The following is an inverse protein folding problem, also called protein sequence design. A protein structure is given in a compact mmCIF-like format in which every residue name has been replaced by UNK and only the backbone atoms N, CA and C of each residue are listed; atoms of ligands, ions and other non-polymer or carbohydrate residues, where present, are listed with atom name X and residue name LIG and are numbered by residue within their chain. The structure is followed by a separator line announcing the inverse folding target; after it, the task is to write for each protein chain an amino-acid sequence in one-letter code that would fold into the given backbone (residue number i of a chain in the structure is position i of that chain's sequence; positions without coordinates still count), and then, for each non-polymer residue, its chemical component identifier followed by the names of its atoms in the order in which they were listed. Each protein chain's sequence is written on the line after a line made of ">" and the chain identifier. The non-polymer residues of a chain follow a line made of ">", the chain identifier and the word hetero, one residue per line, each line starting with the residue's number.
data_IF_245871556788
#
_entry.id   IF_245871556788
#
_cell.length_a   1.000
_cell.length_b   1.000
_cell.length_c   1.000
_cell.angle_alpha   90.00
_cell.angle_beta   90.00
_cell.angle_gamma   90.00
#
_symmetry.space_group_name_H-M   'P 1'
#
loop_
_entity.id
_entity.type
_entity.pdbx_description
1 polymer ?
#
# COMPACT_ATOMS: atom_id res chain seq x y z
N UNK A 1 -34.58 -15.95 -8.10
CA UNK A 1 -34.76 -15.55 -7.00
C UNK A 1 -33.80 -16.72 -5.80
N UNK A 2 -33.44 -18.05 -6.40
CA UNK A 2 -33.00 -18.84 -5.87
C UNK A 2 -30.99 -18.33 -5.84
N UNK A 3 -30.70 -17.41 -6.74
CA UNK A 3 -29.49 -17.37 -7.25
C UNK A 3 -28.88 -16.55 -5.99
N UNK A 4 -30.02 -15.57 -5.74
CA UNK A 4 -29.67 -13.64 -5.16
C UNK A 4 -29.11 -14.25 -3.80
N UNK A 5 -30.24 -15.02 -2.98
CA UNK A 5 -29.80 -15.77 -1.95
C UNK A 5 -28.74 -16.43 -1.34
N UNK A 6 -28.21 -17.73 -2.67
CA UNK A 6 -26.82 -18.13 -2.78
C UNK A 6 -25.75 -17.43 -2.33
N UNK A 7 -25.85 -15.97 -3.49
CA UNK A 7 -24.89 -15.64 -3.98
C UNK A 7 -24.20 -14.45 -2.39
N UNK A 8 -25.09 -14.15 -1.85
CA UNK A 8 -25.02 -13.58 -0.54
C UNK A 8 -24.71 -14.51 0.29
N UNK A 9 -25.34 -15.33 0.72
CA UNK A 9 -24.64 -16.49 2.00
C UNK A 9 -23.36 -16.72 1.38
N UNK A 10 -22.72 -17.00 0.30
CA UNK A 10 -21.25 -17.35 -0.18
C UNK A 10 -20.76 -16.28 0.25
N UNK A 11 -21.08 -14.93 -0.15
CA UNK A 11 -20.26 -13.83 0.39
C UNK A 11 -19.65 -13.68 1.90
N UNK A 12 -20.89 -13.78 2.35
CA UNK A 12 -20.99 -14.34 3.86
C UNK A 12 -20.46 -14.98 4.66
N UNK A 13 -19.70 -16.56 3.95
CA UNK A 13 -19.08 -17.31 4.19
C UNK A 13 -17.34 -17.06 3.87
N UNK A 14 -17.24 -16.42 2.99
CA UNK A 14 -16.31 -15.49 2.64
C UNK A 14 -15.40 -14.68 3.90
N UNK A 15 -16.39 -13.69 4.09
CA UNK A 15 -16.62 -13.42 4.75
C UNK A 15 -15.72 -13.40 6.59
N UNK A 16 -16.54 -14.37 6.50
CA UNK A 16 -16.74 -15.19 8.07
C UNK A 16 -15.17 -15.93 8.52
N UNK A 17 -14.75 -16.65 6.85
CA UNK A 17 -13.55 -17.49 6.77
C UNK A 17 -12.08 -16.55 6.81
N UNK A 18 -12.37 -15.46 6.24
CA UNK A 18 -10.96 -14.35 6.34
C UNK A 18 -11.43 -13.90 7.42
N UNK A 19 -12.53 -13.45 8.05
CA UNK A 19 -12.30 -12.91 9.68
C UNK A 19 -11.47 -13.36 10.51
N UNK A 20 -12.04 -14.93 10.67
CA UNK A 20 -11.22 -15.94 11.10
C UNK A 20 -9.94 -16.56 11.39
N UNK A 21 -9.37 -16.12 10.14
CA UNK A 21 -8.00 -16.09 9.45
C UNK A 21 -7.15 -15.22 10.12
N UNK A 22 -7.58 -13.85 9.87
CA UNK A 22 -6.89 -12.47 10.11
C UNK A 22 -6.92 -12.29 11.87
N UNK A 23 -8.00 -13.05 12.34
CA UNK A 23 -8.14 -12.72 13.24
C UNK A 23 -6.22 -13.56 14.32
N UNK A 24 -6.24 -14.09 14.29
CA UNK A 24 -5.24 -15.11 14.39
C UNK A 24 -3.51 -13.70 14.52
N UNK A 25 -3.98 -12.93 13.66
CA UNK A 25 -2.93 -11.91 13.58
C UNK A 25 -2.93 -10.33 13.57
N UNK A 26 -3.83 -10.08 13.31
CA UNK A 26 -4.81 -8.54 13.68
C UNK A 26 -5.34 -8.45 14.52
N UNK A 27 -6.14 -6.86 15.13
CA UNK A 27 -7.31 -7.11 15.64
C UNK A 27 -8.53 -6.48 14.80
N UNK A 28 -9.70 -6.73 14.14
CA UNK A 28 -10.32 -6.39 13.03
C UNK A 28 -11.45 -6.01 13.76
N UNK A 29 -11.69 -4.46 12.84
CA UNK A 29 -13.13 -3.42 13.33
C UNK A 29 -13.65 -3.85 11.99
N UNK A 30 -15.01 -3.75 12.11
CA UNK A 30 -15.81 -3.60 11.08
C UNK A 30 -16.33 -2.34 10.38
N UNK A 31 -15.84 -1.90 9.32
CA UNK A 31 -16.95 -0.21 9.47
C UNK A 31 -18.19 0.12 10.00
N UNK A 32 -17.75 1.37 10.27
CA UNK A 32 -18.93 1.73 11.02
C UNK A 32 -20.37 2.81 10.50
N UNK A 33 -19.47 2.79 9.11
CA UNK A 33 -20.49 3.70 8.55
C UNK A 33 -20.72 3.44 7.04
N UNK A 34 -21.83 3.60 6.13
CA UNK A 34 -21.77 3.19 4.99
C UNK A 34 -21.40 3.37 3.70
N UNK A 35 -20.57 4.72 4.26
CA UNK A 35 -19.42 4.80 3.27
C UNK A 35 -18.20 4.43 3.48
N UNK A 36 -17.66 3.65 4.33
CA UNK A 36 -16.88 2.45 4.48
C UNK A 36 -17.21 1.37 4.23
N UNK A 37 -17.88 0.68 4.29
CA UNK A 37 -19.00 -0.52 3.76
C UNK A 37 -18.68 -0.31 2.18
N UNK A 38 -19.08 0.86 1.30
CA UNK A 38 -18.83 0.92 0.25
C UNK A 38 -17.36 0.55 -0.24
N UNK A 39 -16.01 0.51 0.79
CA UNK A 39 -14.84 0.62 0.33
C UNK A 39 -14.16 -0.71 0.60
N UNK A 40 -14.37 -1.57 2.12
CA UNK A 40 -13.66 -2.09 2.94
C UNK A 40 -14.35 -2.90 4.02
N UNK A 41 -14.22 -4.22 3.88
CA UNK A 41 -15.06 -5.13 4.76
C UNK A 41 -14.78 -5.43 6.11
N UNK A 42 -13.31 -5.07 5.55
CA UNK A 42 -12.20 -4.63 7.74
C UNK A 42 -11.66 -3.99 7.36
N UNK A 43 -11.29 -3.24 8.83
CA UNK A 43 -10.11 -2.49 9.12
C UNK A 43 -9.29 -3.54 9.98
N UNK A 44 -8.28 -3.58 9.63
CA UNK A 44 -6.92 -4.65 10.35
C UNK A 44 -6.18 -3.81 11.00
N UNK A 45 -5.64 -4.31 12.44
CA UNK A 45 -4.38 -3.81 12.74
C UNK A 45 -3.40 -4.86 13.53
N UNK A 46 -2.26 -5.45 12.54
CA UNK A 46 -1.65 -6.30 13.06
C UNK A 46 -0.98 -5.90 14.24
N UNK A 47 -1.34 -7.41 15.10
CA UNK A 47 -0.31 -7.11 16.35
C UNK A 47 1.30 -8.12 16.61
N UNK A 48 2.05 -7.36 17.15
CA UNK A 48 2.91 -8.55 17.46
C UNK A 48 2.54 -8.81 19.36
N UNK A 49 3.40 -10.19 19.35
CA UNK A 49 3.03 -10.71 20.89
C UNK A 49 4.66 -10.35 21.37
N UNK A 50 4.58 -9.65 22.88
CA UNK A 50 5.57 -9.01 23.56
C UNK A 50 5.28 -10.32 24.52
N UNK A 51 6.64 -10.82 24.93
CA UNK A 51 6.78 -11.30 26.04
C UNK A 51 6.97 -10.54 27.13
N UNK A 52 6.33 -10.10 28.17
CA UNK A 52 7.37 -9.30 29.64
C UNK A 52 6.37 -10.08 31.09
N UNK A 53 7.87 -10.33 31.25
CA UNK A 53 7.30 -11.14 32.98
C UNK A 53 6.69 -12.36 32.79
N UNK A 54 5.55 -12.91 33.10
CA UNK A 54 4.63 -13.58 33.06
C UNK A 54 3.42 -13.73 32.00
N UNK A 55 3.16 -12.58 31.62
CA UNK A 55 2.15 -12.72 30.78
C UNK A 55 2.35 -12.28 29.14
N UNK A 56 1.76 -12.60 28.04
CA UNK A 56 1.70 -12.52 26.76
C UNK A 56 0.99 -11.42 26.47
N UNK A 57 1.19 -10.13 25.46
CA UNK A 57 0.66 -8.57 25.75
C UNK A 57 0.69 -8.69 23.71
N UNK A 58 -0.39 -8.49 22.94
CA UNK A 58 -0.69 -8.15 21.88
C UNK A 58 -0.58 -6.57 21.79
N UNK A 59 0.91 -6.13 21.11
CA UNK A 59 0.61 -4.40 20.33
C UNK A 59 0.31 -4.33 19.10
N UNK A 60 -0.61 -3.48 18.87
CA UNK A 60 -0.73 -2.98 17.62
C UNK A 60 0.57 -2.44 16.93
N UNK A 61 0.49 -2.55 16.05
CA UNK A 61 2.09 -1.94 14.75
C UNK A 61 1.54 -1.40 13.52
N UNK A 62 1.01 -2.28 12.77
CA UNK A 62 0.83 -1.77 10.91
C UNK A 62 -0.88 -2.01 10.81
N UNK A 63 -1.71 -0.33 10.40
CA UNK A 63 -3.05 -0.84 10.01
C UNK A 63 -2.97 -0.62 9.05
N UNK A 64 -4.37 -2.06 8.49
CA UNK A 64 -4.63 -2.02 6.84
C UNK A 64 -6.35 -2.04 7.16
N UNK A 65 -7.46 -1.23 5.57
CA UNK A 65 -7.68 -1.96 5.52
C UNK A 65 -7.91 -2.88 4.14
N UNK A 66 -8.84 -4.05 4.56
CA UNK A 66 -9.24 -5.24 3.47
C UNK A 66 -10.54 -5.33 2.74
N UNK A 67 -10.42 -5.41 1.53
CA UNK A 67 -11.80 -5.73 0.93
C UNK A 67 -11.78 -7.26 0.47
N UNK A 68 -12.91 -8.16 0.75
CA UNK A 68 -12.86 -9.91 0.81
C UNK A 68 -13.67 -9.83 -0.37
N UNK A 69 -13.13 -10.88 -1.42
CA UNK A 69 -13.70 -11.41 -2.82
C UNK A 69 -13.95 -13.14 -2.12
N UNK A 70 -14.96 -13.68 -2.95
CA UNK A 70 -14.69 -14.42 -3.38
C UNK A 70 -14.23 -15.11 -4.69
N UNK A 71 -14.14 -14.64 -5.62
CA UNK A 71 -12.88 -14.84 -6.49
C UNK A 71 -12.39 -13.67 -6.74
N UNK A 72 -11.08 -14.25 -7.83
CA UNK A 72 -9.90 -13.42 -8.25
C UNK A 72 -10.19 -12.60 -9.74
N UNK A 73 -11.63 -12.35 -9.59
CA UNK A 73 -11.66 -11.97 -11.08
C UNK A 73 -11.57 -10.56 -11.06
N UNK A 74 -11.71 -9.97 -12.40
CA UNK A 74 -11.21 -8.81 -12.67
C UNK A 74 -12.59 -7.63 -12.33
N UNK A 75 -12.26 -6.44 -11.36
CA UNK A 75 -13.79 -5.97 -10.70
C UNK A 75 -13.86 -4.31 -10.78
N UNK A 76 -14.37 -3.76 -11.21
CA UNK A 76 -14.61 -2.83 -11.08
C UNK A 76 -14.39 -1.82 -9.47
N UNK A 77 -13.49 -0.65 -9.43
CA UNK A 77 -12.83 0.17 -8.35
C UNK A 77 -14.13 1.67 -8.78
N UNK A 78 -14.31 1.67 -9.86
CA UNK A 78 -14.63 3.44 -10.16
C UNK A 78 -15.36 3.79 -9.47
N UNK A 79 -16.91 3.50 -8.95
CA UNK A 79 -17.27 4.02 -7.73
C UNK A 79 -16.69 4.32 -6.25
N UNK A 80 -15.68 3.86 -6.60
CA UNK A 80 -14.49 3.71 -4.59
C UNK A 80 -13.37 4.73 -5.10
N UNK A 81 -13.34 5.04 -6.15
CA UNK A 81 -12.12 6.01 -6.57
C UNK A 81 -12.33 6.83 -5.41
N UNK A 82 -12.62 8.24 -4.79
CA UNK A 82 -12.56 9.28 -4.05
C UNK A 82 -12.30 8.52 -2.56
N UNK A 83 -13.25 7.51 -2.49
CA UNK A 83 -12.87 6.12 -0.81
C UNK A 83 -11.49 6.37 -0.72
N UNK A 84 -10.96 5.50 -2.34
CA UNK A 84 -9.51 4.65 -2.09
C UNK A 84 -8.31 5.82 -2.89
N UNK A 85 -8.83 7.22 -3.23
CA UNK A 85 -7.86 8.38 -2.99
C UNK A 85 -7.66 9.06 -1.59
N UNK A 86 -8.55 9.02 -1.02
CA UNK A 86 -9.05 9.41 0.50
C UNK A 86 -8.42 8.81 1.69
N UNK A 87 -7.84 7.19 1.44
CA UNK A 87 -7.37 6.38 2.36
C UNK A 87 -6.46 6.72 2.77
N UNK A 88 -6.08 6.74 4.43
CA UNK A 88 -5.05 7.22 5.23
C UNK A 88 -4.59 5.80 5.50
N UNK A 89 -4.83 4.70 5.53
CA UNK A 89 -4.28 3.08 5.07
C UNK A 89 -3.93 2.57 4.10
N UNK A 90 -3.21 1.44 4.48
CA UNK A 90 -2.58 0.18 3.24
C UNK A 90 -4.23 -0.32 2.83
N UNK A 91 -4.22 -0.39 1.57
CA UNK A 91 -5.40 -1.20 0.73
C UNK A 91 -5.24 -2.53 0.04
N UNK A 92 -6.04 -3.55 0.79
CA UNK A 92 -5.34 -5.08 0.70
C UNK A 92 -7.14 -5.40 -0.18
N UNK A 93 -6.76 -6.44 -0.55
CA UNK A 93 -7.79 -7.45 -1.29
C UNK A 93 -7.54 -8.67 -0.72
N UNK A 94 -8.83 -9.61 -0.24
CA UNK A 94 -8.18 -11.02 0.19
C UNK A 94 -9.05 -11.49 -0.51
N UNK A 95 -8.58 -12.82 -1.10
CA UNK A 95 -9.39 -13.63 -2.04
C UNK A 95 -9.75 -15.21 -0.85
N UNK A 96 -11.15 -15.63 -0.36
CA UNK A 96 -11.07 -16.47 0.24
C UNK A 96 -11.27 -17.83 -1.18
N UNK A 97 -10.50 -18.97 -0.11
CA UNK A 97 -10.94 -20.39 -0.89
C UNK A 97 -11.39 -21.21 0.24
N UNK A 98 -12.86 -21.62 0.31
CA UNK A 98 -13.51 -21.87 1.37
C UNK A 98 -13.13 -23.58 1.25
N UNK A 99 -13.16 -23.98 0.13
CA UNK A 99 -12.50 -25.52 -0.04
C UNK A 99 -11.28 -25.62 0.70
N UNK A 100 -9.92 -24.90 0.82
CA UNK A 100 -9.06 -25.21 0.86
C UNK A 100 -8.86 -24.25 2.24
N UNK A 101 -9.21 -23.48 2.98
CA UNK A 101 -9.42 -22.80 4.44
C UNK A 101 -8.53 -21.75 4.27
N UNK A 102 -8.39 -21.15 2.88
CA UNK A 102 -7.44 -19.97 2.89
C UNK A 102 -7.88 -18.87 2.66
N UNK A 103 -6.79 -17.80 2.47
CA UNK A 103 -6.87 -16.29 2.22
C UNK A 103 -5.78 -15.85 1.69
N UNK A 104 -5.90 -15.62 0.32
CA UNK A 104 -4.82 -15.14 -0.93
C UNK A 104 -5.24 -13.30 -0.47
N UNK A 105 -3.74 -12.74 -0.35
CA UNK A 105 -4.00 -11.16 0.07
C UNK A 105 -3.53 -10.34 -1.31
N UNK A 106 -3.81 -9.93 -1.48
CA UNK A 106 -3.07 -8.94 -2.76
C UNK A 106 -3.02 -7.28 -2.62
N UNK A 107 -2.35 -6.62 -2.60
CA UNK A 107 -1.76 -5.14 -2.17
C UNK A 107 -2.50 -3.70 -3.29
N UNK A 108 -2.98 -3.13 -2.82
CA UNK A 108 -3.16 -2.01 -3.14
C UNK A 108 -2.69 -0.95 -3.98
N UNK A 109 -0.89 -1.05 -3.35
CA UNK A 109 0.02 -0.23 -3.45
C UNK A 109 0.31 0.44 -4.61
N UNK A 110 -0.02 0.17 -5.91
CA UNK A 110 0.03 0.99 -6.80
C UNK A 110 -1.32 1.87 -7.00
N UNK A 111 -2.23 2.21 -6.65
CA UNK A 111 -3.40 2.60 -6.36
C UNK A 111 -2.68 4.03 -6.30
N UNK A 112 -1.95 4.99 -5.53
CA UNK A 112 -1.33 6.31 -5.33
C UNK A 112 -0.59 6.56 -6.72
N UNK A 113 0.25 5.68 -7.20
CA UNK A 113 0.99 6.22 -8.36
C UNK A 113 0.32 6.17 -9.75
N UNK A 114 -0.89 5.09 -9.50
CA UNK A 114 -1.80 5.20 -10.65
C UNK A 114 -2.98 6.46 -10.87
N UNK A 115 -3.35 6.90 -9.39
CA UNK A 115 -4.14 8.16 -9.36
C UNK A 115 -3.27 9.55 -9.46
N UNK A 116 -2.36 9.39 -9.32
CA UNK A 116 -1.00 10.27 -9.76
C UNK A 116 -1.05 10.63 -11.20
N UNK A 117 -0.86 9.51 -11.83
CA UNK A 117 -0.46 9.47 -13.15
C UNK A 117 -2.26 9.89 -13.76
N UNK A 118 -3.16 9.76 -13.13
CA UNK A 118 -4.40 9.52 -13.94
C UNK A 118 -5.55 10.06 -12.76
N UNK A 119 -5.48 11.51 -12.44
CA UNK A 119 -6.30 11.95 -11.48
C UNK A 119 -7.81 11.94 -11.79
N UNK A 120 -7.74 11.85 -12.98
CA UNK A 120 -9.21 12.28 -14.08
C UNK A 120 -10.05 10.82 -14.61
N UNK A 121 -9.26 9.42 -13.91
CA UNK A 121 -9.65 8.35 -14.65
C UNK A 121 -10.99 7.52 -13.95
N UNK A 122 -11.94 7.46 -14.63
CA UNK A 122 -13.33 7.41 -14.45
C UNK A 122 -13.55 5.88 -14.85
N UNK A 123 -13.27 5.18 -15.64
CA UNK A 123 -13.18 4.08 -15.86
C UNK A 123 -11.82 2.55 -15.48
N UNK A 124 -12.57 2.46 -14.02
CA UNK A 124 -11.07 1.68 -13.47
C UNK A 124 -11.26 0.14 -12.70
N UNK A 125 -10.59 -0.71 -13.21
CA UNK A 125 -10.69 -1.85 -12.86
C UNK A 125 -9.14 -1.98 -12.26
N UNK A 126 -9.65 -3.35 -11.20
CA UNK A 126 -8.29 -3.57 -10.83
C UNK A 126 -8.12 -5.45 -11.17
N UNK A 127 -6.93 -5.53 -11.57
CA UNK A 127 -6.56 -7.15 -11.51
C UNK A 127 -5.78 -7.69 -10.77
N UNK A 128 -5.96 -9.17 -10.23
CA UNK A 128 -5.27 -9.61 -8.84
C UNK A 128 -3.95 -9.99 -9.47
N UNK A 129 -2.86 -10.16 -9.42
CA UNK A 129 -2.16 -10.99 -9.97
C UNK A 129 -0.81 -11.56 -9.25
N UNK A 130 -0.91 -12.43 -9.38
CA UNK A 130 -0.04 -13.95 -8.95
C UNK A 130 2.03 -14.04 -9.53
N UNK A 131 1.62 -13.17 -10.26
CA UNK A 131 3.04 -12.64 -11.51
C UNK A 131 3.58 -11.56 -10.92
N UNK A 132 4.72 -11.55 -10.47
CA UNK A 132 5.55 -10.17 -11.08
C UNK A 132 5.16 -9.39 -11.98
N UNK A 133 4.51 -8.44 -12.50
CA UNK A 133 4.83 -7.04 -13.88
C UNK A 133 5.67 -6.29 -13.37
N UNK A 134 6.16 -6.29 -14.81
CA UNK A 134 6.91 -4.83 -14.60
C UNK A 134 5.88 -3.45 -14.80
N UNK A 135 4.72 -3.20 -15.09
CA UNK A 135 3.79 -2.42 -14.90
C UNK A 135 2.78 -2.46 -13.79
N UNK A 136 2.32 -1.18 -14.04
CA UNK A 136 1.29 -1.08 -12.60
C UNK A 136 0.18 -1.18 -12.46
N UNK A 137 -0.21 -0.66 -13.95
CA UNK A 137 -1.80 -0.67 -14.80
C UNK A 137 -1.47 -0.65 -16.29
N UNK A 138 -2.31 -0.97 -16.85
CA UNK A 138 -2.54 -0.87 -18.27
C UNK A 138 -3.65 0.00 -18.92
N UNK A 139 -3.80 0.68 -19.95
CA UNK A 139 -5.09 1.28 -20.45
C UNK A 139 -5.29 0.56 -21.92
N UNK A 140 -6.82 0.50 -22.15
CA UNK A 140 -7.35 -0.08 -23.34
C UNK A 140 -7.49 1.08 -23.90
N UNK A 141 -7.11 1.33 -24.97
CA UNK A 141 -7.82 2.46 -26.04
C UNK A 141 -9.33 2.46 -26.65
N UNK A 142 -9.35 1.20 -26.39
CA UNK A 142 -10.79 0.63 -27.09
C UNK A 142 -11.87 0.68 -26.58
N UNK A 143 -11.57 0.54 -25.54
CA UNK A 143 -12.64 0.84 -23.92
C UNK A 143 -12.71 1.94 -23.40
N UNK A 144 -11.34 2.91 -23.34
CA UNK A 144 -11.32 3.89 -22.44
C UNK A 144 -11.44 3.19 -20.44
N UNK A 145 -10.55 1.70 -20.78
CA UNK A 145 -10.55 1.35 -19.22
C UNK A 145 -9.05 1.02 -18.82
N UNK A 146 -8.97 1.61 -17.81
CA UNK A 146 -7.93 1.20 -16.68
C UNK A 146 -8.10 0.35 -16.06
N UNK A 147 -6.96 -0.36 -16.31
CA UNK A 147 -6.81 -1.92 -15.31
C UNK A 147 -5.44 -1.64 -14.38
N UNK A 148 -5.56 -1.54 -12.87
CA UNK A 148 -4.55 -1.43 -11.95
C UNK A 148 -4.41 -2.87 -11.50
N UNK A 149 -3.10 -2.91 -11.62
CA UNK A 149 -2.34 -4.37 -11.33
C UNK A 149 -2.52 -4.59 -9.43
N UNK A 150 -3.15 -5.80 -9.21
CA UNK A 150 -2.38 -5.88 -7.26
C UNK A 150 -2.23 -7.01 -6.87
N UNK A 151 -1.03 -6.85 -7.27
CA UNK A 151 0.63 -7.90 -6.53
C UNK A 151 -0.14 -8.57 -6.12
N UNK A 152 0.03 -10.41 -5.79
CA UNK A 152 0.07 -11.10 -4.42
C UNK A 152 1.23 -11.25 -3.12
N UNK A 153 1.06 -10.96 -2.37
CA UNK A 153 1.61 -10.85 -0.93
C UNK A 153 1.91 -12.07 -0.13
N UNK A 154 0.54 -12.35 -0.07
CA UNK A 154 0.77 -13.97 0.32
C UNK A 154 -0.44 -14.35 0.71
N UNK A 155 -0.57 -15.94 1.27
CA UNK A 155 -1.20 -17.01 1.25
C UNK A 155 -1.18 -17.76 2.70
N UNK A 156 -2.63 -16.66 3.54
CA UNK A 156 -2.73 -17.53 4.89
C UNK A 156 -3.49 -18.71 4.74
N UNK A 157 -3.03 -19.80 5.05
CA UNK A 157 -4.19 -20.72 5.56
C UNK A 157 -4.24 -21.74 7.27
N UNK A 158 -5.59 -22.02 7.27
CA UNK A 158 -5.45 -22.44 8.97
C UNK A 158 -5.00 -23.95 8.98
N UNK A 159 -4.91 -24.78 8.34
CA UNK A 159 -3.65 -25.80 8.11
C UNK A 159 -2.49 -25.94 7.97
N UNK A 160 -1.50 -24.67 7.99
CA UNK A 160 -0.43 -24.48 7.78
C UNK A 160 0.46 -24.39 9.31
N UNK A 161 1.60 -24.91 8.85
CA UNK A 161 3.03 -24.50 9.84
C UNK A 161 2.92 -23.25 10.60
N UNK A 162 3.14 -22.71 11.81
CA UNK A 162 3.28 -21.91 12.56
C UNK A 162 4.63 -21.43 12.20
N UNK A 163 4.97 -21.29 11.50
CA UNK A 163 6.71 -20.92 10.50
C UNK A 163 6.06 -20.31 9.32
N UNK A 164 5.28 -20.80 8.63
CA UNK A 164 4.94 -20.67 7.66
C UNK A 164 3.73 -19.95 7.63
N UNK A 165 3.01 -19.26 8.58
CA UNK A 165 1.92 -18.57 9.56
C UNK A 165 2.62 -17.39 9.65
N UNK A 166 3.65 -17.26 10.58
CA UNK A 166 4.87 -16.45 10.71
C UNK A 166 5.45 -15.53 9.38
N UNK A 167 6.01 -16.12 8.65
CA UNK A 167 6.23 -15.63 7.37
C UNK A 167 5.72 -15.26 6.76
N UNK A 168 4.32 -15.41 6.39
CA UNK A 168 3.20 -14.83 5.78
C UNK A 168 2.99 -13.47 6.61
N UNK A 169 2.16 -13.53 7.36
CA UNK A 169 1.75 -12.34 8.36
C UNK A 169 2.90 -11.15 8.38
N UNK A 170 4.76 -11.51 8.93
CA UNK A 170 5.47 -10.78 8.58
C UNK A 170 5.85 -10.15 7.13
N UNK A 171 5.24 -10.82 5.93
CA UNK A 171 5.51 -10.50 4.95
C UNK A 171 4.40 -9.02 4.33
N UNK A 172 3.17 -9.46 5.04
CA UNK A 172 2.21 -8.44 5.23
C UNK A 172 2.47 -7.19 5.62
N UNK A 173 3.11 -7.52 7.03
CA UNK A 173 3.25 -6.25 7.91
C UNK A 173 4.16 -5.60 6.93
N UNK A 174 5.22 -5.53 6.67
CA UNK A 174 6.39 -5.62 5.56
C UNK A 174 6.10 -4.76 4.86
N UNK A 175 4.75 -5.33 3.91
CA UNK A 175 4.22 -4.52 2.69
C UNK A 175 3.72 -3.28 3.41
N UNK A 176 2.82 -4.24 4.20
CA UNK A 176 1.17 -2.49 5.01
C UNK A 176 2.84 -1.94 5.17
N UNK A 177 3.53 -1.36 5.84
CA UNK A 177 4.49 -0.31 6.16
C UNK A 177 5.67 0.12 5.27
N UNK A 178 4.92 -0.32 3.74
CA UNK A 178 5.75 -0.03 2.36
C UNK A 178 4.85 1.21 2.02
N UNK A 179 3.13 0.68 2.16
CA UNK A 179 2.68 1.36 1.64
C UNK A 179 2.16 2.89 2.65
N UNK A 180 2.08 2.53 3.80
CA UNK A 180 2.00 3.50 4.89
C UNK A 180 3.14 4.55 4.41
N UNK A 181 4.32 4.40 4.37
CA UNK A 181 5.37 5.39 4.15
C UNK A 181 5.04 5.72 2.31
N UNK A 182 4.47 5.22 1.52
CA UNK A 182 3.84 5.95 0.43
C UNK A 182 2.71 7.26 0.71
N UNK A 183 1.96 6.27 1.39
CA UNK A 183 0.62 7.17 1.72
C UNK A 183 1.30 8.51 2.80
N UNK A 184 2.03 8.40 4.01
CA UNK A 184 2.51 9.85 4.25
C UNK A 184 3.62 10.16 3.12
N UNK A 185 4.45 10.01 1.88
CA UNK A 185 5.39 10.76 1.20
C UNK A 185 4.65 11.25 0.46
N UNK A 186 3.20 10.86 -0.28
CA UNK A 186 2.19 11.80 -1.06
C UNK A 186 1.56 12.47 -0.22
N UNK A 187 1.01 12.50 1.04
CA UNK A 187 0.38 13.36 2.28
C UNK A 187 1.61 14.78 1.99
N UNK A 188 2.97 14.41 2.25
CA UNK A 188 3.80 15.47 2.29
C UNK A 188 4.32 16.08 0.44
N UNK A 189 3.73 15.38 0.06
CA UNK A 189 3.69 15.77 -1.68
C UNK A 189 5.63 15.39 -2.13
N UNK A 190 5.64 14.43 -1.67
CA UNK A 190 6.85 13.58 -2.09
C UNK A 190 6.61 12.56 -3.37
N UNK A 191 6.84 12.69 -4.11
CA UNK A 191 6.36 11.66 -5.78
C UNK A 191 7.32 10.17 -5.91
N UNK A 192 8.16 10.07 -4.75
CA UNK A 192 9.11 8.90 -5.37
C UNK A 192 8.83 8.06 -4.12
N UNK A 193 8.34 6.78 -4.81
CA UNK A 193 7.46 5.61 -3.74
C UNK A 193 8.28 4.21 -3.89
N UNK A 194 8.13 3.55 -2.84
CA UNK A 194 8.48 2.25 -3.38
C UNK A 194 7.82 0.93 -3.72
N UNK A 195 8.40 0.48 -4.77
CA UNK A 195 7.22 -1.20 -4.87
C UNK A 195 8.12 -2.15 -4.21
N UNK A 196 6.98 -2.66 -2.92
CA UNK A 196 7.10 -3.51 -2.10
C UNK A 196 7.13 -5.23 -3.27
N UNK A 197 7.07 -5.12 -3.92
CA UNK A 197 7.49 -6.71 -4.82
C UNK A 197 8.94 -6.58 -5.15
N UNK A 198 9.51 -5.55 -6.08
CA UNK A 198 10.82 -5.30 -6.58
C UNK A 198 11.90 -4.52 -5.96
N UNK A 199 11.02 -3.95 -5.06
CA UNK A 199 12.05 -3.18 -4.18
C UNK A 199 12.89 -1.97 -4.52
N UNK A 200 12.33 -1.27 -5.74
CA UNK A 200 12.84 -0.46 -6.84
C UNK A 200 11.95 0.78 -6.37
N UNK A 201 12.18 1.97 -6.83
CA UNK A 201 12.22 3.29 -6.61
C UNK A 201 10.54 3.23 -7.87
N UNK A 202 8.92 3.53 -7.37
CA UNK A 202 8.50 4.05 -8.51
C UNK A 202 8.24 5.23 -8.57
N UNK A 203 8.33 5.88 -10.32
CA UNK A 203 8.39 7.51 -10.16
C UNK A 203 7.13 7.26 -10.84
N UNK A 204 6.32 8.54 -10.31
CA UNK A 204 5.01 8.99 -11.30
C UNK A 204 5.61 9.67 -12.82
N UNK A 205 4.46 9.67 -13.75
CA UNK A 205 5.00 9.86 -14.79
C UNK A 205 4.60 11.62 -15.21
N UNK A 206 4.81 12.15 -14.48
CA UNK A 206 4.17 13.21 -14.41
C UNK A 206 5.63 14.23 -13.82
N UNK A 207 6.45 14.70 -15.15
CA UNK A 207 7.16 16.08 -15.02
C UNK A 207 7.32 17.17 -14.22
N UNK A 208 5.78 17.64 -13.88
CA UNK A 208 5.70 18.63 -13.10
C UNK A 208 5.85 18.36 -11.64
N UNK A 209 5.44 16.67 -11.48
CA UNK A 209 5.11 16.27 -9.76
C UNK A 209 6.81 15.80 -9.18
N UNK A 210 7.53 15.39 -10.45
CA UNK A 210 8.92 15.16 -9.91
C UNK A 210 10.25 16.49 -10.12
N UNK A 211 9.46 17.53 -11.00
CA UNK A 211 10.39 18.55 -10.58
C UNK A 211 10.00 19.35 -9.22
N UNK A 212 8.77 19.06 -8.84
CA UNK A 212 8.31 19.91 -7.62
C UNK A 212 9.19 19.18 -6.73
N UNK A 213 8.90 17.86 -6.62
CA UNK A 213 9.59 16.98 -5.37
C UNK A 213 11.15 16.92 -5.31
N UNK A 214 11.86 17.14 -6.81
CA UNK A 214 13.54 17.38 -6.52
C UNK A 214 14.12 18.82 -6.52
N UNK A 215 13.19 20.03 -6.76
CA UNK A 215 12.95 21.03 -6.24
C UNK A 215 13.12 21.21 -4.37
N UNK A 216 11.86 20.50 -4.22
CA UNK A 216 12.04 20.61 -2.51
C UNK A 216 12.89 20.07 -1.84
N UNK A 217 13.00 18.68 -2.30
CA UNK A 217 14.28 18.44 -1.34
C UNK A 217 15.72 19.26 -1.76
N UNK A 218 16.10 19.39 -3.20
CA UNK A 218 16.87 20.56 -3.46
C UNK A 218 16.98 21.55 -2.07
N UNK A 219 15.90 22.31 -2.27
CA UNK A 219 16.18 23.34 -1.07
C UNK A 219 16.34 23.33 0.24
N UNK A 220 15.21 22.04 0.54
CA UNK A 220 16.18 21.49 1.92
C UNK A 220 17.35 21.40 2.33
N UNK A 221 17.96 20.35 1.34
CA UNK A 221 19.23 20.21 1.64
C UNK A 221 20.29 21.74 1.50
N UNK A 222 19.98 22.32 0.39
CA UNK A 222 20.61 24.12 0.40
C UNK A 222 20.07 24.94 2.07
N UNK A 223 18.76 24.60 2.56
CA UNK A 223 18.97 25.45 3.64
C UNK A 223 19.12 25.04 4.62
N UNK A 224 19.81 23.31 5.11
CA UNK A 224 20.55 22.12 5.95
C UNK A 224 22.05 22.91 5.50
N UNK A 225 22.54 23.16 4.65
CA UNK A 225 23.77 23.85 4.61
C UNK A 225 24.17 24.60 4.58
N UNK A 226 22.89 25.98 4.00
CA UNK A 226 23.39 26.73 4.99
C UNK A 226 23.38 27.26 6.42
N UNK A 227 22.39 26.67 6.79
CA UNK A 227 22.09 26.46 8.20
C UNK A 227 23.91 26.08 9.12
N UNK A 228 23.92 24.93 8.67
CA UNK A 228 25.36 24.18 9.23
C UNK A 228 26.70 25.54 8.84
N UNK A 229 26.44 26.37 7.73
CA UNK A 229 27.84 27.13 7.35
C UNK A 229 27.62 28.37 8.07
N UNK A 230 26.32 29.43 8.81
CA UNK A 230 26.20 30.08 9.31
C UNK A 230 26.33 29.82 10.92
N UNK A 231 26.25 28.29 11.62
CA UNK A 231 26.02 28.24 12.64
C UNK A 231 27.48 27.83 13.00
N UNK A 232 28.52 27.53 11.93
CA UNK A 232 29.78 26.98 12.61
C UNK A 232 29.41 25.23 13.51
N UNK A 233 28.57 24.99 12.42
CA UNK A 233 29.00 23.54 13.68
C UNK A 233 30.22 22.75 12.13
N UNK A 234 31.40 22.99 13.19
CA UNK A 234 32.70 22.60 12.89
C UNK A 234 32.76 21.05 13.14
N UNK A 235 32.44 20.22 11.82
CA UNK A 235 33.08 19.12 11.85
C UNK A 235 34.31 19.05 10.39
N UNK A 236 34.76 18.09 10.38
CA UNK A 236 35.95 18.21 9.26
C UNK A 236 35.25 18.16 7.75
N UNK A 237 34.44 17.63 7.77
CA UNK A 237 33.51 18.04 6.80
C UNK A 237 33.06 19.16 5.95
N UNK A 238 33.48 20.36 6.67
CA UNK A 238 32.70 21.43 5.99
C UNK A 238 33.63 21.62 4.31
N UNK A 239 35.00 21.45 3.87
CA UNK A 239 35.05 21.49 2.74
C UNK A 239 34.40 20.32 1.76
N UNK A 240 34.02 19.22 2.17
CA UNK A 240 33.31 18.54 1.51
C UNK A 240 31.93 18.78 1.17
N UNK A 241 31.06 19.62 2.45
CA UNK A 241 29.88 20.53 2.21
C UNK A 241 30.14 21.46 0.94
N UNK A 242 31.16 22.08 0.98
CA UNK A 242 31.50 23.07 -0.18
C UNK A 242 31.52 22.33 -1.67
N UNK A 243 32.13 21.35 -1.46
CA UNK A 243 32.36 20.83 -2.84
C UNK A 243 30.67 20.12 -3.50
N UNK A 244 30.04 19.82 -2.57
CA UNK A 244 28.64 18.98 -2.94
C UNK A 244 27.97 20.65 -3.36
N UNK A 245 27.75 21.18 -2.71
CA UNK A 245 27.57 22.44 -2.61
C UNK A 245 27.65 23.00 -4.58
N UNK A 246 28.77 23.12 -4.65
CA UNK A 246 29.22 23.78 -5.99
C UNK A 246 29.25 22.76 -7.05
N UNK A 247 29.40 21.46 -6.70
CA UNK A 247 28.94 20.65 -7.72
C UNK A 247 27.55 20.38 -8.14
N UNK A 248 26.82 20.69 -7.21
CA UNK A 248 25.23 20.41 -7.77
C UNK A 248 24.84 21.69 -8.43
N UNK A 249 25.80 22.83 -7.85
CA UNK A 249 25.44 24.17 -8.73
C UNK A 249 25.72 24.26 -10.30
N UNK A 250 26.90 23.39 -10.36
CA UNK A 250 27.81 23.49 -11.84
C UNK A 250 26.76 22.48 -12.86
N UNK A 251 26.53 21.74 -12.16
CA UNK A 251 25.86 20.70 -12.89
C UNK A 251 24.47 20.85 -12.84
N UNK A 252 23.98 21.39 -12.28
CA UNK A 252 21.95 21.78 -12.87
C UNK A 252 21.74 22.71 -13.57
N UNK A 253 22.95 23.70 -13.16
CA UNK A 253 22.65 24.62 -15.17
C UNK A 253 21.73 25.52 -14.44
N UNK A 254 21.38 25.51 -13.01
CA UNK A 254 20.42 26.63 -11.99
C UNK A 254 20.92 27.89 -12.35
#
# INVERSE_FOLDING_TARGET
>A
MKKHLAAFRSGWQSENLARYILSNFAFIAHPSTIADDIGSDFFCNIFDEISSDKNNYLVPKESFAIQIKSNARKFSISNKKDYLQSLGVPFFVGVTNKKKKILDVFSGEYLIPFFLDNPNADNIKVSLMKKNISEFYSFSKKSGEFTVYFPHVSTIGLDRDSTEFKTNTKNISRVCRIISNNITRRNNREYIFVDSVKAQTLLVNSDALIQQSLSTRLSNIFMELSYILENNFIDDNLREYEKIRDAILTNLRL
#
